data_IF_833512795875
#
_entry.id   IF_833512795875
#
_cell.length_a   1.000
_cell.length_b   1.000
_cell.length_c   1.000
_cell.angle_alpha   90.00
_cell.angle_beta   90.00
_cell.angle_gamma   90.00
#
_symmetry.space_group_name_H-M   'P 1'
#
loop_
_entity.id
_entity.type
_entity.pdbx_description
1 polymer ?
#
# COMPACT_ATOMS: atom_id res chain seq x y z
N UNK A 1 -7.74 -1.45 -24.31
CA UNK A 1 -8.55 -2.06 -25.44
C UNK A 1 -8.46 -3.50 -25.50
N UNK A 2 -6.95 -3.94 -26.31
CA UNK A 2 -7.38 -5.42 -26.91
C UNK A 2 -7.78 -6.62 -25.68
N UNK A 3 -7.43 -6.11 -24.61
CA UNK A 3 -8.24 -6.75 -23.40
C UNK A 3 -9.39 -6.69 -22.60
N UNK A 4 -10.17 -5.62 -22.98
CA UNK A 4 -11.23 -5.19 -22.84
C UNK A 4 -11.11 -4.82 -21.19
N UNK A 5 -10.58 -5.23 -20.88
CA UNK A 5 -10.02 -4.41 -19.17
C UNK A 5 -10.16 -3.05 -19.02
N UNK A 6 -11.05 -2.60 -17.83
CA UNK A 6 -11.45 -1.36 -17.66
C UNK A 6 -9.95 -0.65 -17.02
N UNK A 7 -9.26 0.58 -17.44
CA UNK A 7 -8.47 0.75 -16.68
C UNK A 7 -8.32 1.20 -14.95
N UNK A 8 -9.62 1.39 -14.16
CA UNK A 8 -9.94 1.68 -13.33
C UNK A 8 -9.55 0.21 -12.61
N UNK A 9 -9.53 -0.98 -12.92
CA UNK A 9 -9.23 -2.46 -12.37
C UNK A 9 -7.79 -2.67 -12.71
N UNK A 10 -6.99 -1.68 -12.58
CA UNK A 10 -5.30 -2.30 -12.95
C UNK A 10 -4.88 -1.07 -11.68
N UNK A 11 -3.64 -1.19 -11.29
CA UNK A 11 -3.51 -1.02 -10.19
C UNK A 11 -1.48 -0.85 -10.64
N UNK A 12 -1.11 0.11 -10.37
CA UNK A 12 0.68 -0.22 -10.64
C UNK A 12 1.25 0.13 -9.38
N UNK A 13 1.93 -1.41 -8.67
CA UNK A 13 2.90 -0.78 -7.35
C UNK A 13 4.18 -0.61 -7.77
N UNK A 14 4.76 0.59 -6.98
CA UNK A 14 5.79 0.94 -7.63
C UNK A 14 6.86 1.03 -6.14
N UNK A 15 7.76 -0.09 -5.81
CA UNK A 15 8.56 -0.39 -4.50
C UNK A 15 9.15 1.09 -4.58
N UNK A 16 9.39 1.49 -2.62
CA UNK A 16 10.11 2.19 -2.43
C UNK A 16 11.39 2.60 -3.17
N UNK A 17 12.02 1.99 -2.93
CA UNK A 17 13.94 1.47 -3.81
C UNK A 17 13.80 2.30 -4.64
N UNK A 18 12.73 1.65 -6.19
CA UNK A 18 12.68 2.33 -7.59
C UNK A 18 12.07 3.76 -7.51
N UNK A 19 11.27 4.28 -6.61
CA UNK A 19 11.51 5.37 -6.39
C UNK A 19 12.25 6.56 -5.56
N UNK A 20 13.48 6.34 -5.38
CA UNK A 20 14.68 6.75 -4.79
C UNK A 20 15.77 6.86 -5.95
N UNK A 21 15.45 6.46 -6.85
CA UNK A 21 16.29 6.24 -8.13
C UNK A 21 15.97 7.43 -9.09
N UNK A 22 15.45 8.11 -8.74
CA UNK A 22 14.62 9.58 -8.86
C UNK A 22 15.26 9.90 -10.21
N UNK A 23 13.90 10.14 -11.41
CA UNK A 23 14.01 10.14 -12.92
C UNK A 23 13.04 11.09 -12.99
N UNK A 24 13.09 12.48 -13.58
CA UNK A 24 12.25 13.10 -13.89
C UNK A 24 11.16 12.11 -14.62
N UNK A 25 11.51 11.49 -15.86
CA UNK A 25 10.60 10.27 -16.45
C UNK A 25 9.19 9.67 -15.64
N UNK A 26 9.40 9.25 -14.07
CA UNK A 26 8.98 8.67 -13.57
C UNK A 26 7.56 9.53 -12.94
N UNK A 27 7.72 10.56 -12.87
CA UNK A 27 6.63 11.46 -12.24
C UNK A 27 5.40 11.52 -13.42
N UNK A 28 6.28 12.14 -14.80
CA UNK A 28 5.43 12.21 -16.34
C UNK A 28 4.85 10.65 -16.51
N UNK A 29 5.35 9.37 -15.88
CA UNK A 29 4.92 8.21 -16.53
C UNK A 29 3.48 7.98 -15.39
N UNK A 30 3.76 8.41 -14.25
CA UNK A 30 2.79 8.43 -13.18
C UNK A 30 1.82 8.92 -13.68
N UNK A 31 1.68 10.57 -13.92
CA UNK A 31 0.69 11.15 -14.47
C UNK A 31 -0.25 10.68 -15.33
N UNK A 32 0.76 10.22 -16.38
CA UNK A 32 0.09 9.72 -17.30
C UNK A 32 -1.02 8.17 -17.64
N UNK A 33 -0.54 7.48 -16.62
CA UNK A 33 -1.19 6.03 -16.38
C UNK A 33 -2.19 6.69 -15.49
N UNK A 34 -2.19 7.28 -14.39
CA UNK A 34 -3.15 8.25 -13.67
C UNK A 34 -4.72 8.92 -14.36
N UNK A 35 -4.16 9.57 -15.76
CA UNK A 35 -4.94 10.48 -16.55
C UNK A 35 -5.84 9.18 -17.30
N UNK A 36 -5.18 7.81 -17.40
CA UNK A 36 -5.94 6.61 -17.88
C UNK A 36 -6.67 6.52 -17.01
N UNK A 37 -6.56 6.66 -15.70
CA UNK A 37 -7.50 5.90 -14.70
C UNK A 37 -7.15 4.73 -14.12
N UNK A 38 -5.53 4.57 -14.57
CA UNK A 38 -5.27 3.62 -13.42
C UNK A 38 -4.59 4.24 -12.07
N UNK A 39 -4.63 2.90 -11.19
CA UNK A 39 -4.03 3.83 -9.37
C UNK A 39 -2.93 3.36 -9.75
N UNK A 40 -1.94 3.80 -8.69
CA UNK A 40 -0.30 4.04 -8.65
C UNK A 40 -0.30 3.85 -7.06
N UNK A 41 0.09 2.68 -6.48
CA UNK A 41 0.87 2.35 -5.26
C UNK A 41 2.20 2.63 -4.82
N UNK A 42 2.37 3.12 -3.77
CA UNK A 42 3.77 3.10 -3.27
C UNK A 42 3.74 1.72 -2.41
N UNK A 43 4.81 0.74 -3.11
CA UNK A 43 5.17 -0.54 -2.27
C UNK A 43 5.91 -0.47 -1.04
N UNK A 44 6.14 -0.93 -0.36
CA UNK A 44 7.12 -1.76 0.99
C UNK A 44 7.68 0.04 1.74
N UNK A 45 6.61 0.67 1.75
CA UNK A 45 6.43 1.89 2.59
C UNK A 45 6.92 1.90 3.79
N UNK A 46 8.31 2.12 4.31
CA UNK A 46 8.59 2.21 5.66
C UNK A 46 9.90 1.54 5.67
N UNK A 47 9.94 0.49 4.94
CA UNK A 47 11.19 -0.62 5.41
C UNK A 47 12.62 -0.13 5.41
N UNK A 48 13.05 0.91 5.49
CA UNK A 48 13.81 1.86 6.10
C UNK A 48 14.94 3.07 4.84
N UNK A 49 13.99 3.52 3.79
CA UNK A 49 14.33 4.83 3.29
C UNK A 49 13.23 5.59 4.00
N UNK A 50 13.27 7.45 4.03
CA UNK A 50 12.36 8.41 4.57
C UNK A 50 11.42 8.56 3.33
N UNK A 51 10.68 7.60 2.95
CA UNK A 51 9.30 8.07 1.76
C UNK A 51 8.89 8.98 1.92
N UNK A 52 8.62 9.77 3.20
CA UNK A 52 7.55 11.01 3.45
C UNK A 52 7.80 12.10 2.15
N UNK A 53 8.94 12.72 2.15
CA UNK A 53 9.00 13.46 0.68
C UNK A 53 8.42 13.39 -0.55
N UNK A 54 8.71 11.90 -0.80
CA UNK A 54 8.32 11.14 -1.98
C UNK A 54 6.58 11.07 -1.84
N UNK A 55 6.14 10.68 -0.99
CA UNK A 55 4.37 10.82 -0.69
C UNK A 55 3.86 11.95 -1.07
N UNK A 56 4.84 12.85 -0.94
CA UNK A 56 4.34 14.30 -0.82
C UNK A 56 4.55 14.65 -2.23
N UNK A 57 5.95 14.70 -2.71
CA UNK A 57 5.92 14.52 -4.16
C UNK A 57 5.13 13.92 -5.09
N UNK A 58 5.41 12.64 -5.19
CA UNK A 58 4.26 11.79 -6.00
C UNK A 58 2.70 11.47 -6.16
N UNK A 59 2.52 11.50 -7.22
CA UNK A 59 0.62 11.71 -6.62
C UNK A 59 0.09 10.20 -6.40
N UNK A 60 1.08 9.74 -5.59
CA UNK A 60 0.26 7.81 -4.78
C UNK A 60 -0.88 7.95 -4.74
N UNK A 61 -1.96 7.30 -5.12
CA UNK A 61 -2.99 6.76 -4.97
C UNK A 61 -3.60 5.94 -3.32
N UNK A 62 -2.32 5.36 -3.22
CA UNK A 62 -2.40 4.03 -2.55
C UNK A 62 -0.99 3.88 -1.80
N UNK A 63 -0.88 3.75 -0.29
CA UNK A 63 0.22 2.91 0.29
C UNK A 63 0.38 1.99 0.77
N UNK A 64 1.07 0.76 1.02
CA UNK A 64 1.41 -0.69 1.18
C UNK A 64 2.52 -0.41 2.23
N UNK A 65 1.99 -0.43 3.60
CA UNK A 65 2.38 -1.13 4.95
C UNK A 65 3.23 -1.73 5.26
N UNK A 66 4.52 -2.41 4.72
CA UNK A 66 5.26 -3.38 4.93
C UNK A 66 5.13 -4.34 6.04
N UNK A 67 5.00 -5.33 6.27
CA UNK A 67 5.11 -6.32 7.12
C UNK A 67 5.56 -6.23 8.17
N UNK A 68 7.37 -5.50 8.23
CA UNK A 68 8.62 -5.22 9.00
C UNK A 68 7.68 -3.82 9.64
N UNK A 69 7.03 -3.14 9.38
CA UNK A 69 6.55 -2.10 10.31
C UNK A 69 5.40 -2.74 11.10
N UNK A 70 4.83 -3.71 10.87
CA UNK A 70 4.10 -4.49 12.06
C UNK A 70 4.90 -5.16 13.15
N UNK A 71 5.42 -5.60 12.30
CA UNK A 71 6.24 -6.46 13.37
C UNK A 71 7.20 -5.44 14.56
N UNK A 72 7.52 -3.86 14.01
CA UNK A 72 8.45 -3.22 14.50
C UNK A 72 7.22 -2.56 15.52
N UNK A 73 5.99 -2.86 15.52
CA UNK A 73 4.97 -2.19 16.13
C UNK A 73 4.98 -3.06 17.91
N UNK A 74 5.64 -3.08 18.28
CA UNK A 74 5.93 -3.61 19.65
C UNK A 74 5.79 -2.84 20.91
N UNK A 75 5.04 -2.46 21.86
CA UNK A 75 4.65 -1.91 22.76
C UNK A 75 4.12 -0.65 22.86
N UNK A 76 4.13 0.05 23.85
CA UNK A 76 3.04 1.58 23.26
C UNK A 76 3.71 2.27 22.06
N UNK A 77 5.88 2.68 21.96
CA UNK A 77 5.52 3.31 21.08
C UNK A 77 5.60 3.30 19.70
N UNK A 78 5.87 1.73 19.39
CA UNK A 78 6.14 1.22 17.93
C UNK A 78 4.63 1.38 17.90
N UNK A 79 3.42 1.11 18.45
CA UNK A 79 1.84 0.83 18.36
C UNK A 79 1.78 2.71 17.35
N UNK A 80 2.16 3.06 18.37
CA UNK A 80 1.41 4.96 18.10
C UNK A 80 2.68 5.15 16.72
N UNK A 81 3.78 4.95 16.61
CA UNK A 81 4.51 5.43 15.29
C UNK A 81 3.52 4.91 14.14
N UNK A 82 3.00 3.29 14.25
CA UNK A 82 2.45 2.43 13.80
C UNK A 82 1.20 3.50 12.75
N UNK A 83 -0.03 3.72 14.14
CA UNK A 83 -0.93 4.63 13.93
C UNK A 83 -0.36 5.92 13.46
N UNK A 84 0.25 6.95 13.44
CA UNK A 84 0.88 8.01 13.06
C UNK A 84 1.11 7.85 11.22
N UNK A 85 2.09 6.83 11.12
CA UNK A 85 2.71 6.50 9.48
C UNK A 85 1.21 5.93 9.09
N UNK A 86 0.37 5.76 9.38
CA UNK A 86 -1.02 4.70 8.97
C UNK A 86 -2.02 6.34 8.31
N UNK A 87 -2.28 7.06 9.44
CA UNK A 87 -2.63 8.80 9.19
C UNK A 87 -2.10 9.62 8.18
N UNK A 88 -0.69 9.54 8.25
CA UNK A 88 0.30 10.26 7.29
C UNK A 88 -0.07 9.78 5.74
N UNK A 89 -0.34 8.47 5.70
CA UNK A 89 -1.17 8.33 3.95
C UNK A 89 -2.44 8.70 4.11
N UNK A 90 -3.49 9.00 4.71
CA UNK A 90 -4.51 9.56 4.70
C UNK A 90 -4.40 11.01 4.71
N UNK A 91 -3.55 11.47 5.12
CA UNK A 91 -3.26 13.26 4.63
C UNK A 91 -2.45 13.34 3.26
N UNK A 92 -1.64 12.23 3.11
CA UNK A 92 -1.58 12.30 1.65
C UNK A 92 -2.58 11.96 0.77
N UNK A 93 -3.73 11.64 0.90
CA UNK A 93 -4.93 11.60 0.29
C UNK A 93 -4.97 10.04 -0.23
N UNK A 94 -3.87 9.51 -0.14
CA UNK A 94 -3.70 7.73 0.18
C UNK A 94 -5.03 6.71 0.40
N UNK A 95 -5.10 5.95 -0.16
CA UNK A 95 -5.51 4.12 0.11
C UNK A 95 -4.21 3.81 1.18
N UNK A 96 -4.77 3.47 2.16
CA UNK A 96 -3.53 2.58 3.37
C UNK A 96 -3.69 1.14 3.62
N UNK A 97 -2.89 0.30 3.00
CA UNK A 97 -2.76 -1.10 2.86
C UNK A 97 -1.90 -1.38 4.11
N UNK A 98 -2.33 -2.21 5.23
CA UNK A 98 -1.43 -3.07 5.83
C UNK A 98 -1.32 -4.41 5.15
N UNK A 99 0.16 -4.75 5.05
CA UNK A 99 0.66 -6.26 4.37
C UNK A 99 0.84 -7.09 5.46
N UNK A 100 1.02 -8.15 5.21
CA UNK A 100 1.25 -9.58 6.27
C UNK A 100 0.46 -9.52 8.05
N UNK A 101 -0.33 -8.94 7.57
CA UNK A 101 -1.11 -9.45 9.03
C UNK A 101 -1.45 -10.83 8.85
N UNK A 102 -1.09 -11.47 9.79
CA UNK A 102 -0.70 -13.40 10.51
C UNK A 102 -2.00 -13.66 11.35
N UNK A 103 -2.18 -12.78 12.34
CA UNK A 103 -3.16 -12.68 13.37
C UNK A 103 -4.18 -12.04 13.57
N UNK A 104 -5.53 -12.49 14.19
CA UNK A 104 -6.12 -11.54 14.63
C UNK A 104 -6.06 -10.78 15.43
N UNK A 105 -5.29 -10.89 15.98
CA UNK A 105 -4.51 -9.64 17.33
C UNK A 105 -3.95 -8.76 16.12
N UNK A 106 -3.35 -9.08 15.43
CA UNK A 106 -2.54 -8.07 14.50
C UNK A 106 -3.71 -6.64 13.40
N UNK A 107 -5.05 -8.10 13.00
CA UNK A 107 -6.00 -7.63 12.24
C UNK A 107 -7.05 -6.18 13.02
N UNK A 108 -7.23 -6.87 14.11
CA UNK A 108 -7.86 -6.01 14.92
C UNK A 108 -6.55 -4.56 15.25
N UNK A 109 -5.93 -4.65 15.24
CA UNK A 109 -4.16 -3.81 15.66
C UNK A 109 -4.93 -2.55 14.56
N UNK A 110 -4.24 -3.19 13.29
CA UNK A 110 -4.31 -2.30 12.12
C UNK A 110 -5.67 -1.44 11.80
N UNK A 111 -6.63 -2.37 12.00
CA UNK A 111 -8.26 -1.61 12.01
C UNK A 111 -8.39 -0.66 12.47
N UNK A 112 -7.96 -0.93 14.28
CA UNK A 112 -7.72 0.49 14.99
C UNK A 112 -7.15 1.36 15.04
N UNK A 113 -6.09 1.47 14.17
CA UNK A 113 -5.15 2.24 13.62
C UNK A 113 -5.95 2.94 11.71
N UNK A 114 -6.82 2.35 11.48
CA UNK A 114 -7.48 3.41 10.42
C UNK A 114 -7.29 2.51 9.09
N UNK A 115 -6.01 1.24 8.89
CA UNK A 115 -6.15 0.76 8.01
C UNK A 115 -7.41 0.81 6.95
N UNK A 116 -7.23 0.93 5.44
CA UNK A 116 -8.63 1.17 4.44
C UNK A 116 -8.35 -0.66 4.11
N UNK A 117 -7.15 -1.31 4.06
CA UNK A 117 -7.48 -2.59 3.52
C UNK A 117 -5.87 -3.82 4.02
N UNK A 118 -6.60 -4.84 4.10
CA UNK A 118 -5.91 -5.74 4.96
C UNK A 118 -5.52 -6.62 3.82
N UNK A 119 -3.58 -7.06 3.40
CA UNK A 119 -3.14 -8.41 3.08
C UNK A 119 -2.58 -9.01 4.17
N UNK A 120 -2.83 -10.66 3.64
CA UNK A 120 -1.98 -11.58 4.80
C UNK A 120 -2.79 -12.62 4.81
N UNK A 121 -2.15 -13.86 5.23
CA UNK A 121 -1.99 -14.96 6.22
C UNK A 121 -2.81 -15.04 6.52
N UNK A 122 -3.22 -14.12 7.60
CA UNK A 122 -4.76 -14.66 8.56
C UNK A 122 -5.96 -14.47 7.62
N UNK A 123 -6.04 -13.67 6.71
CA UNK A 123 -7.58 -13.85 5.36
C UNK A 123 -6.84 -14.59 4.64
N UNK A 124 -5.87 -14.70 3.89
CA UNK A 124 -5.18 -16.34 3.07
C UNK A 124 -4.06 -15.91 2.43
N UNK A 125 -4.07 -17.44 2.06
CA UNK A 125 -2.35 -17.01 1.56
C UNK A 125 -1.92 -17.04 -0.09
N UNK A 126 -1.56 -16.64 -0.94
CA UNK A 126 -1.25 -16.31 -2.12
C UNK A 126 -1.64 -17.73 -2.90
N UNK A 127 -2.47 -18.24 -3.72
CA UNK A 127 -3.33 -19.23 -4.65
C UNK A 127 -3.10 -19.10 -6.13
N UNK A 128 -3.29 -20.30 -6.84
CA UNK A 128 -3.85 -20.09 -7.68
C UNK A 128 -4.93 -19.53 -8.22
N UNK A 129 -5.87 -19.17 -9.52
CA UNK A 129 -6.61 -18.55 -9.98
C UNK A 129 -7.69 -19.25 -9.61
N UNK A 130 -7.52 -21.06 -9.92
CA UNK A 130 -8.67 -21.74 -9.63
C UNK A 130 -9.49 -22.23 -7.97
N UNK A 131 -8.53 -21.26 -7.10
CA UNK A 131 -8.78 -21.27 -5.62
C UNK A 131 -9.26 -20.37 -5.01
N UNK A 132 -9.01 -18.61 -5.94
CA UNK A 132 -9.41 -18.10 -5.41
C UNK A 132 -11.43 -18.07 -5.67
N UNK A 133 -11.86 -17.31 -4.28
CA UNK A 133 -13.54 -17.17 -4.66
C UNK A 133 -14.26 -16.24 -5.60
N UNK A 134 -14.74 -16.34 -6.00
CA UNK A 134 -15.30 -15.04 -6.70
C UNK A 134 -16.47 -14.30 -5.59
N UNK A 135 -16.34 -14.44 -4.70
CA UNK A 135 -16.84 -13.70 -3.27
C UNK A 135 -15.84 -12.62 -3.75
N UNK A 136 -16.18 -11.18 -3.79
CA UNK A 136 -15.60 -9.87 -2.98
C UNK A 136 -15.84 -9.35 -1.86
N UNK A 137 -14.78 -9.70 -0.94
CA UNK A 137 -15.05 -9.34 0.49
C UNK A 137 -15.33 -7.77 0.59
#
# INVERSE_FOLDING_TARGET
EHYGVSPDWLEIEITEEAVLNDKVSLTNTMIALQACGIRIAMDDFGTGYASFPHLLKYPFDKIKLDRSLLLDATGEKGRELYRIVAKLGHIANCEVVAEGVETQAEYEFVAQCGVDKVQGFYLAKPMPRQDLSDERA
#
